data_IF_823256715682
#
_entry.id   IF_823256715682
#
_cell.length_a   1.000
_cell.length_b   1.000
_cell.length_c   1.000
_cell.angle_alpha   90.00
_cell.angle_beta   90.00
_cell.angle_gamma   90.00
#
_symmetry.space_group_name_H-M   'P 1'
#
loop_
_entity.id
_entity.type
_entity.pdbx_description
1 polymer ?
#
# COMPACT_ATOMS: atom_id res chain seq x y z
N UNK A 1 21.83 6.75 -24.83
CA UNK A 1 21.47 5.62 -24.11
C UNK A 1 21.82 5.68 -22.74
N UNK A 2 23.16 6.42 -22.31
CA UNK A 2 23.06 6.17 -21.30
C UNK A 2 21.75 6.80 -20.10
N UNK A 3 20.79 7.66 -20.69
CA UNK A 3 19.09 7.92 -20.23
C UNK A 3 19.12 6.39 -19.45
N UNK A 4 18.96 5.56 -20.81
CA UNK A 4 18.22 4.54 -20.19
C UNK A 4 18.83 3.71 -18.59
N UNK A 5 20.00 3.90 -18.49
CA UNK A 5 20.46 3.38 -17.51
C UNK A 5 20.41 4.23 -16.03
N UNK A 6 20.12 5.73 -16.45
CA UNK A 6 19.92 6.39 -15.02
C UNK A 6 18.73 6.11 -14.68
N UNK A 7 17.51 6.38 -15.86
CA UNK A 7 15.91 5.45 -15.44
C UNK A 7 15.94 4.25 -14.78
N UNK A 8 16.91 3.31 -15.24
CA UNK A 8 16.88 2.09 -14.42
C UNK A 8 16.92 2.47 -12.89
N UNK A 9 17.62 3.30 -12.44
CA UNK A 9 18.12 3.38 -11.13
C UNK A 9 16.41 3.93 -10.31
N UNK A 10 15.68 4.31 -10.68
CA UNK A 10 14.45 5.26 -10.31
C UNK A 10 13.58 4.08 -10.17
N UNK A 11 12.58 4.66 -8.93
CA UNK A 11 11.77 3.84 -8.52
C UNK A 11 10.30 4.45 -9.24
N UNK A 12 9.37 3.69 -9.78
CA UNK A 12 8.10 4.15 -9.97
C UNK A 12 7.33 3.55 -9.07
N UNK A 13 6.83 4.56 -8.28
CA UNK A 13 5.86 5.13 -7.06
C UNK A 13 4.71 4.91 -6.71
N UNK A 14 3.69 3.97 -6.67
CA UNK A 14 1.98 4.46 -6.94
C UNK A 14 1.89 4.86 -5.39
N UNK A 15 1.15 6.36 -5.13
CA UNK A 15 0.91 6.93 -4.35
C UNK A 15 -0.70 6.58 -3.54
N UNK A 16 -1.35 6.53 -2.71
CA UNK A 16 -2.76 6.45 -2.42
C UNK A 16 -2.68 7.16 -1.13
N UNK A 17 -3.97 6.99 -0.76
CA UNK A 17 -4.71 7.97 0.46
C UNK A 17 -5.04 7.05 1.45
N UNK A 18 -4.93 6.83 2.49
CA UNK A 18 -5.97 6.16 3.65
C UNK A 18 -5.17 6.60 5.18
N UNK A 19 -6.76 6.74 5.48
CA UNK A 19 -6.80 7.46 6.77
C UNK A 19 -5.87 8.74 7.18
N UNK A 20 -6.10 9.57 6.23
CA UNK A 20 -5.28 11.09 6.23
C UNK A 20 -3.74 11.06 5.49
N UNK A 21 -3.55 10.16 5.43
CA UNK A 21 -1.94 9.70 5.35
C UNK A 21 -1.49 9.64 3.89
N UNK A 22 -0.75 10.29 2.97
CA UNK A 22 -0.36 9.80 1.84
C UNK A 22 1.01 8.70 1.49
N UNK A 23 0.88 7.74 1.46
CA UNK A 23 1.29 6.32 0.99
C UNK A 23 1.80 6.19 -0.02
N UNK A 24 2.54 5.03 -0.09
CA UNK A 24 3.31 4.30 -1.38
C UNK A 24 3.65 2.77 -1.63
N UNK A 25 3.70 2.74 -2.53
CA UNK A 25 3.96 1.06 -2.86
C UNK A 25 4.83 1.54 -4.08
N UNK A 26 6.20 0.42 -4.44
CA UNK A 26 6.96 0.49 -5.72
C UNK A 26 5.81 -0.48 -6.30
N UNK A 27 5.94 -0.11 -7.65
CA UNK A 27 4.60 -0.53 -9.09
C UNK A 27 4.94 -2.22 -9.17
N UNK A 28 6.04 -2.69 -8.86
CA UNK A 28 6.34 -3.67 -9.34
C UNK A 28 6.00 -4.73 -8.28
N UNK A 29 5.46 -4.44 -7.31
CA UNK A 29 4.95 -5.07 -5.82
C UNK A 29 3.24 -5.19 -6.26
N UNK A 30 2.73 -3.99 -7.65
CA UNK A 30 0.86 -4.74 -7.89
C UNK A 30 0.98 -5.36 -8.60
N UNK A 31 0.16 -6.26 -8.74
CA UNK A 31 -0.14 -6.88 -9.94
C UNK A 31 -1.63 -6.14 -10.25
N UNK A 32 -2.38 -5.56 -9.66
CA UNK A 32 -3.60 -4.84 -10.24
C UNK A 32 -4.39 -4.00 -9.36
N UNK A 33 -5.03 -3.02 -9.62
CA UNK A 33 -5.43 -2.47 -9.00
C UNK A 33 -7.38 -2.05 -9.31
N UNK A 34 -8.38 -2.77 -8.39
CA UNK A 34 -9.11 -2.78 -8.54
C UNK A 34 -10.51 -1.96 -7.87
N UNK A 35 -11.99 -2.14 -8.05
CA UNK A 35 -12.85 -1.11 -7.26
C UNK A 35 -13.26 -2.30 -6.50
N UNK A 36 -13.69 -1.92 -5.54
CA UNK A 36 -14.07 -2.61 -4.18
C UNK A 36 -15.45 -3.22 -4.53
N UNK A 37 -15.36 -4.87 -4.53
CA UNK A 37 -16.32 -5.26 -4.59
C UNK A 37 -16.79 -5.68 -3.48
N UNK A 38 -17.44 -7.18 -3.81
CA UNK A 38 -18.38 -7.65 -2.63
C UNK A 38 -17.31 -8.81 -1.70
N UNK A 39 -17.34 -8.07 -0.46
CA UNK A 39 -16.19 -8.80 0.53
C UNK A 39 -16.98 -9.97 1.14
N UNK A 40 -16.79 -11.55 1.15
CA UNK A 40 -16.96 -11.82 2.58
C UNK A 40 -16.54 -12.06 4.08
N UNK A 41 -17.04 -11.92 4.77
CA UNK A 41 -16.04 -11.68 5.65
C UNK A 41 -15.42 -13.18 6.60
N UNK A 42 -14.31 -13.27 6.84
CA UNK A 42 -13.95 -14.68 7.32
C UNK A 42 -14.30 -14.23 9.36
N UNK A 43 -15.00 -15.64 9.48
CA UNK A 43 -14.77 -15.23 11.42
C UNK A 43 -13.73 -15.77 11.36
N UNK A 44 -13.54 -14.97 12.89
CA UNK A 44 -12.15 -14.91 13.90
C UNK A 44 -10.80 -14.51 13.35
N UNK A 45 -11.10 -13.83 12.06
CA UNK A 45 -10.17 -13.46 11.55
C UNK A 45 -9.73 -11.95 12.48
N UNK A 46 -8.16 -11.76 12.65
CA UNK A 46 -7.61 -10.31 13.21
C UNK A 46 -8.36 -8.89 12.38
N UNK A 47 -8.61 -8.23 13.03
CA UNK A 47 -9.65 -6.96 13.03
C UNK A 47 -9.20 -6.53 11.14
N UNK A 48 -7.94 -6.01 10.74
CA UNK A 48 -7.60 -5.66 9.60
C UNK A 48 -8.11 -6.10 8.35
N UNK A 49 -8.26 -7.79 8.89
CA UNK A 49 -8.57 -8.50 7.73
C UNK A 49 -10.19 -8.13 7.14
N UNK A 50 -10.22 -7.97 6.17
CA UNK A 50 -11.67 -7.44 5.84
C UNK A 50 -12.47 -9.09 5.91
N UNK A 51 -12.15 -9.93 4.88
CA UNK A 51 -12.32 -11.12 4.55
C UNK A 51 -11.75 -11.57 2.98
N UNK A 52 -12.64 -12.07 2.27
CA UNK A 52 -12.13 -12.26 1.19
C UNK A 52 -12.72 -12.00 0.05
N UNK A 53 -12.88 -11.89 -1.32
CA UNK A 53 -13.16 -11.62 -2.97
C UNK A 53 -12.64 -12.78 -3.41
N UNK A 54 -13.55 -12.98 -4.36
CA UNK A 54 -12.75 -13.76 -5.60
C UNK A 54 -12.83 -12.49 -6.96
N UNK A 55 -11.86 -13.15 -7.66
CA UNK A 55 -11.02 -12.09 -8.69
C UNK A 55 -10.92 -12.99 -9.67
N UNK A 56 -11.72 -13.20 -10.30
CA UNK A 56 -11.46 -14.09 -11.54
C UNK A 56 -10.72 -15.51 -11.16
N UNK A 57 -12.04 -16.32 -10.07
CA UNK A 57 -11.69 -17.67 -10.01
C UNK A 57 -10.52 -17.75 -8.82
N UNK A 58 -9.95 -16.51 -8.73
CA UNK A 58 -9.07 -16.19 -7.53
C UNK A 58 -9.53 -15.94 -6.20
N UNK A 59 -9.07 -16.59 -5.01
CA UNK A 59 -9.71 -16.03 -3.86
C UNK A 59 -8.32 -14.57 -2.97
N UNK A 60 -8.70 -13.69 -2.97
CA UNK A 60 -7.80 -12.71 -2.71
C UNK A 60 -8.62 -12.24 -0.63
N UNK A 61 -7.03 -12.31 -0.33
CA UNK A 61 -7.39 -11.87 1.24
C UNK A 61 -7.66 -10.40 1.51
N UNK A 62 -8.26 -9.50 1.84
CA UNK A 62 -8.69 -7.92 2.00
C UNK A 62 -8.31 -7.85 3.11
N UNK A 63 -7.18 -6.85 2.94
CA UNK A 63 -6.65 -6.20 4.51
C UNK A 63 -6.83 -4.64 4.74
N UNK A 64 -7.93 -4.37 5.26
CA UNK A 64 -7.89 -2.68 5.93
C UNK A 64 -6.39 -2.22 6.02
N UNK A 65 -6.39 -1.43 5.24
CA UNK A 65 -4.56 -0.59 5.33
C UNK A 65 -4.64 -0.18 6.14
N UNK A 66 -5.87 0.86 6.25
CA UNK A 66 -5.90 1.86 7.49
C UNK A 66 -5.81 1.18 8.95
N UNK A 67 -6.38 0.05 9.33
CA UNK A 67 -6.25 -0.58 10.15
C UNK A 67 -5.28 -1.65 10.60
N UNK A 68 -4.62 -1.85 9.45
CA UNK A 68 -3.07 -2.55 10.22
C UNK A 68 -1.91 -1.41 10.40
N UNK A 69 -2.44 -0.47 9.96
CA UNK A 69 -1.13 0.28 10.26
C UNK A 69 -1.96 1.63 11.29
N UNK A 70 -2.83 1.13 12.01
CA UNK A 70 -3.44 2.21 13.06
C UNK A 70 -3.93 3.60 12.51
N UNK A 71 -4.33 3.64 11.49
CA UNK A 71 -4.52 5.16 10.86
C UNK A 71 -6.15 4.69 11.30
N UNK A 72 -6.92 5.21 10.65
CA UNK A 72 -8.61 4.95 10.80
C UNK A 72 -8.66 3.97 9.30
N UNK A 73 -9.84 3.75 9.85
CA UNK A 73 -10.01 2.44 8.47
C UNK A 73 -10.73 2.71 7.56
N UNK A 74 -9.81 2.11 6.14
CA UNK A 74 -10.98 2.86 5.25
C UNK A 74 -12.01 3.26 4.48
N UNK A 75 -12.16 3.91 3.87
CA UNK A 75 -13.44 4.41 3.28
C UNK A 75 -14.15 3.50 2.33
N UNK A 76 -15.13 2.55 2.30
CA UNK A 76 -15.69 1.96 1.15
C UNK A 76 -16.37 3.00 0.56
N UNK A 77 -15.98 3.88 -0.37
CA UNK A 77 -16.79 4.55 -1.31
C UNK A 77 -16.47 4.58 -2.28
N UNK A 78 -17.15 5.39 -3.74
CA UNK A 78 -16.94 5.04 -4.92
C UNK A 78 -14.96 5.22 -5.27
N UNK A 79 -14.36 5.97 -4.57
CA UNK A 79 -13.07 6.29 -4.71
C UNK A 79 -11.99 5.22 -4.14
N UNK A 80 -12.51 4.34 -3.09
CA UNK A 80 -11.77 3.49 -2.78
C UNK A 80 -11.29 2.23 -3.67
N UNK A 81 -10.25 1.51 -3.54
CA UNK A 81 -9.44 0.77 -4.42
C UNK A 81 -9.53 -0.63 -3.55
N UNK A 82 -8.55 -1.58 -4.17
CA UNK A 82 -7.93 -2.50 -3.83
C UNK A 82 -6.49 -2.66 -4.22
N UNK A 83 -5.57 -2.81 -3.46
CA UNK A 83 -4.42 -3.33 -3.85
C UNK A 83 -3.95 -4.25 -4.45
N UNK A 84 -3.75 -5.13 -5.49
CA UNK A 84 -3.99 -6.77 -5.27
C UNK A 84 -1.93 -6.70 -5.76
N UNK A 85 -1.49 -8.13 -4.83
CA UNK A 85 -0.29 -7.88 -5.13
C UNK A 85 -0.08 -9.63 -4.48
N UNK A 86 0.91 -10.27 -5.51
CA UNK A 86 1.61 -11.69 -5.06
C UNK A 86 1.96 -11.83 -3.49
N UNK A 87 1.99 -12.33 -3.03
CA UNK A 87 2.63 -12.80 -1.55
C UNK A 87 3.00 -14.08 -1.38
N UNK A 88 3.82 -14.73 -1.96
CA UNK A 88 4.55 -15.99 -2.24
C UNK A 88 3.56 -16.62 -2.73
N UNK A 89 2.43 -16.51 -4.10
CA UNK A 89 2.11 -17.39 -4.27
C UNK A 89 0.94 -17.29 -4.29
N UNK A 90 0.38 -16.28 -3.09
CA UNK A 90 -1.03 -16.25 -2.48
C UNK A 90 -1.77 -14.51 -2.85
N UNK A 91 -3.24 -14.39 -3.09
CA UNK A 91 -3.14 -13.35 -3.67
C UNK A 91 -3.58 -12.52 -1.94
N UNK A 92 -2.94 -11.04 -2.19
CA UNK A 92 -3.49 -10.11 -1.16
C UNK A 92 -4.06 -8.50 -1.82
N UNK A 93 -4.89 -8.20 -0.92
CA UNK A 93 -5.31 -6.83 -1.44
C UNK A 93 -5.35 -6.19 -0.73
N UNK A 94 -4.41 -4.57 -0.35
CA UNK A 94 -4.77 -3.91 0.70
C UNK A 94 -5.49 -3.04 0.10
N UNK A 95 -6.93 -2.68 1.09
CA UNK A 95 -8.01 -1.58 0.56
C UNK A 95 -7.50 -0.24 1.09
N UNK A 96 -7.82 1.11 0.26
CA UNK A 96 -7.03 2.21 0.14
C UNK A 96 -8.13 3.18 -0.05
N UNK A 97 -8.20 4.62 0.78
CA UNK A 97 -8.65 5.33 0.14
C UNK A 97 -9.35 5.64 -0.95
N UNK A 98 -8.33 6.14 -1.66
CA UNK A 98 -8.18 6.78 -3.23
C UNK A 98 -6.48 6.37 -3.52
N UNK A 99 -6.80 6.03 -4.70
CA UNK A 99 -5.33 6.07 -5.89
C UNK A 99 -5.33 7.72 -6.15
N UNK A 100 -3.64 8.02 -5.73
CA UNK A 100 -3.54 9.26 -6.06
C UNK A 100 -2.86 9.05 -7.46
N UNK A 101 -1.36 8.98 -7.62
CA UNK A 101 -0.44 9.34 -8.52
C UNK A 101 0.69 8.35 -8.52
N UNK A 102 1.04 8.06 -9.65
CA UNK A 102 2.30 7.22 -10.02
C UNK A 102 3.37 8.02 -9.93
N UNK A 103 4.30 8.04 -9.21
CA UNK A 103 5.38 9.04 -9.58
C UNK A 103 7.03 8.36 -9.48
N UNK A 104 7.99 8.84 -10.16
CA UNK A 104 9.02 8.24 -10.00
C UNK A 104 10.14 8.87 -8.86
N UNK A 105 10.86 8.22 -8.39
CA UNK A 105 11.70 8.53 -7.45
C UNK A 105 13.37 8.53 -7.83
N UNK A 106 13.89 8.96 -7.22
CA UNK A 106 15.33 8.75 -7.75
C UNK A 106 15.62 8.10 -5.85
N UNK A 107 16.31 6.59 -6.05
CA UNK A 107 16.27 6.42 -4.90
C UNK A 107 17.14 7.41 -3.28
N UNK A 108 18.17 8.36 -4.15
CA UNK A 108 18.86 8.70 -3.57
C UNK A 108 18.24 9.79 -2.55
N UNK A 109 16.07 10.17 -3.34
CA UNK A 109 16.12 11.33 -2.73
C UNK A 109 15.15 10.42 -1.34
N UNK A 110 14.84 9.21 -1.20
CA UNK A 110 14.62 8.44 -0.35
C UNK A 110 15.35 8.67 1.25
N UNK A 111 14.51 9.13 2.04
CA UNK A 111 14.96 9.97 3.73
C UNK A 111 14.52 8.34 4.48
N UNK A 112 15.45 8.25 5.53
CA UNK A 112 14.39 7.71 6.87
C UNK A 112 13.52 7.99 7.48
N UNK A 113 12.86 7.35 7.85
CA UNK A 113 10.93 8.01 8.57
C UNK A 113 11.98 8.85 9.38
N UNK A 114 11.16 9.66 9.67
CA UNK A 114 11.62 10.59 10.98
C UNK A 114 10.98 9.99 12.45
N UNK A 115 11.80 10.57 13.32
CA UNK A 115 11.52 10.12 14.58
C UNK A 115 10.06 10.24 15.05
N UNK A 116 9.55 11.13 14.66
CA UNK A 116 8.31 11.99 15.06
C UNK A 116 6.82 11.09 14.24
N UNK A 117 7.38 10.17 13.65
CA UNK A 117 6.43 9.13 12.80
C UNK A 117 5.65 8.37 13.42
N UNK A 118 6.44 7.92 14.31
CA UNK A 118 6.24 6.24 15.40
C UNK A 118 4.91 6.61 15.72
N UNK A 119 3.75 7.23 15.63
CA UNK A 119 2.74 6.93 16.11
C UNK A 119 1.98 6.41 14.63
N UNK A 120 2.61 5.70 13.53
CA UNK A 120 1.77 5.03 12.96
C UNK A 120 2.94 3.96 12.26
N UNK A 121 3.52 3.18 13.59
CA UNK A 121 4.14 2.26 13.27
C UNK A 121 5.71 2.33 12.59
N UNK A 122 6.64 3.01 13.03
CA UNK A 122 7.81 3.40 11.95
C UNK A 122 8.04 1.84 11.16
N UNK A 123 7.83 0.67 11.75
CA UNK A 123 8.19 -0.49 11.14
C UNK A 123 7.72 -0.83 10.05
N UNK A 124 6.45 -0.17 9.84
CA UNK A 124 5.98 -0.41 8.23
C UNK A 124 6.15 0.45 6.99
N UNK A 125 7.33 1.04 7.67
CA UNK A 125 7.99 2.20 6.68
C UNK A 125 9.24 2.10 6.43
N UNK A 126 9.77 1.86 5.12
CA UNK A 126 10.99 1.81 4.50
C UNK A 126 11.78 3.04 4.44
N UNK A 127 11.03 3.89 3.92
CA UNK A 127 11.81 5.32 3.50
C UNK A 127 10.87 6.19 3.36
N UNK A 128 10.75 7.20 3.37
CA UNK A 128 9.91 8.79 2.88
C UNK A 128 10.33 9.61 2.22
N UNK A 129 9.58 10.46 1.63
CA UNK A 129 10.29 10.97 0.04
C UNK A 129 9.33 12.45 0.17
N UNK A 130 9.70 13.48 0.06
CA UNK A 130 9.04 14.61 0.20
C UNK A 130 8.31 15.09 -0.96
N UNK A 131 7.29 15.56 -0.89
CA UNK A 131 6.48 15.69 -2.73
C UNK A 131 5.45 16.54 -2.04
N UNK A 132 5.22 17.67 -2.79
CA UNK A 132 4.46 18.69 -2.99
C UNK A 132 4.30 19.65 -1.24
N UNK A 133 5.59 19.63 -0.48
CA UNK A 133 5.29 20.31 1.05
C UNK A 133 5.33 19.32 1.87
N UNK A 134 4.51 17.72 1.30
CA UNK A 134 4.21 16.94 2.72
C UNK A 134 5.37 15.93 2.43
N UNK A 135 4.86 14.28 3.26
CA UNK A 135 5.75 13.49 2.64
C UNK A 135 4.86 12.32 2.28
N UNK A 136 5.42 11.60 1.56
CA UNK A 136 4.69 9.70 1.04
C UNK A 136 5.88 8.82 2.07
N UNK A 137 5.04 8.10 2.57
CA UNK A 137 5.52 6.77 2.86
C UNK A 137 6.00 5.64 2.64
N UNK A 138 6.70 5.24 2.21
CA UNK A 138 7.35 4.14 1.41
C UNK A 138 7.03 2.87 2.28
N UNK A 139 5.53 1.76 1.97
CA UNK A 139 5.88 0.95 3.20
C UNK A 139 6.87 -0.05 2.57
N UNK A 140 6.88 -0.84 4.07
CA UNK A 140 7.43 -2.21 3.60
C UNK A 140 6.82 -3.31 3.63
N UNK A 141 5.93 -3.28 2.52
CA UNK A 141 4.88 -4.74 2.54
C UNK A 141 4.57 -5.90 2.72
N UNK A 142 6.27 -6.19 2.52
CA UNK A 142 6.23 -7.63 3.43
C UNK A 142 6.32 -7.75 5.19
N UNK A 143 6.65 -6.25 5.76
CA UNK A 143 6.44 -6.50 6.75
C UNK A 143 4.56 -6.13 7.06
N UNK A 144 4.22 -5.36 5.99
CA UNK A 144 2.57 -5.37 6.22
C UNK A 144 1.80 -6.58 6.45
N UNK A 145 2.22 -7.69 5.27
CA UNK A 145 2.00 -8.86 5.08
C UNK A 145 1.89 -9.79 6.24
N UNK A 146 3.09 -9.95 7.11
CA UNK A 146 3.14 -10.67 8.22
C UNK A 146 1.99 -10.31 8.95
N UNK A 147 1.64 -11.38 9.24
CA UNK A 147 0.10 -10.94 9.87
C UNK A 147 0.39 -12.32 11.22
N UNK A 148 0.34 -11.72 12.20
CA UNK A 148 0.22 -11.97 13.02
C UNK A 148 -0.28 -11.40 14.84
#
# INVERSE_FOLDING_TARGET
MEQLEVNDENLLIATFHVGGSLLGITTERIQEIIKIGVITEVPHAPSHILGILNLRGRIVTVIDLGARLSLRPSQRDEQGRIIIMDDDGESVGFMVDYIADVIQVDPQDLIPPPANMRSVQSDFFEKVYHYHGGLVGLLKVDTILTVN
#
